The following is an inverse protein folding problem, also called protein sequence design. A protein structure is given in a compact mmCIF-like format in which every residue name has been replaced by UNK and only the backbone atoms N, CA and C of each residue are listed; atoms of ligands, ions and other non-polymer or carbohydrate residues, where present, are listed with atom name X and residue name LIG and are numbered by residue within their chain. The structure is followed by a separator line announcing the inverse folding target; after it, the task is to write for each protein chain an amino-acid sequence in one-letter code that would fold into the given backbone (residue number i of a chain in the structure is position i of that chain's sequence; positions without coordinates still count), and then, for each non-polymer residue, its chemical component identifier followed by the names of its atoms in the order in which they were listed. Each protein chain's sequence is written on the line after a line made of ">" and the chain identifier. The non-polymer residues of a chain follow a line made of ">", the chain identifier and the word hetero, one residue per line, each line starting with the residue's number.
data_IF_418702449683
#
_entry.id   IF_418702449683
#
_cell.length_a   1.000
_cell.length_b   1.000
_cell.length_c   1.000
_cell.angle_alpha   90.00
_cell.angle_beta   90.00
_cell.angle_gamma   90.00
#
_symmetry.space_group_name_H-M   'P 1'
#
loop_
_entity.id
_entity.type
_entity.pdbx_description
1 polymer ?
#
# COMPACT_ATOMS: atom_id res chain seq x y z
N UNK A 1 14.19 3.29 -18.48
CA UNK A 1 15.07 1.72 -18.41
C UNK A 1 15.49 1.84 -17.18
N UNK A 2 15.16 1.07 -15.79
CA UNK A 2 15.34 1.35 -14.23
C UNK A 2 16.85 0.23 -14.58
N UNK A 3 18.31 0.59 -14.45
CA UNK A 3 19.42 -0.17 -14.59
C UNK A 3 18.97 -1.16 -13.21
N UNK A 4 19.06 -1.92 -13.54
CA UNK A 4 19.01 -2.98 -12.45
C UNK A 4 20.39 -4.13 -12.79
N UNK A 5 21.14 -4.16 -11.88
CA UNK A 5 22.63 -4.97 -11.83
C UNK A 5 21.74 -6.47 -12.14
N UNK A 6 22.96 -6.81 -13.04
CA UNK A 6 22.79 -8.06 -13.61
C UNK A 6 22.98 -9.12 -12.88
N UNK A 7 24.02 -8.69 -11.12
CA UNK A 7 23.42 -9.58 -10.17
C UNK A 7 22.47 -9.66 -9.13
N UNK A 8 21.66 -8.91 -9.24
CA UNK A 8 20.13 -8.57 -8.55
C UNK A 8 19.27 -9.54 -9.65
N UNK A 9 19.29 -8.87 -10.56
CA UNK A 9 18.54 -10.26 -11.57
C UNK A 9 18.54 -11.32 -11.71
N UNK A 10 19.71 -12.21 -11.03
CA UNK A 10 20.21 -13.01 -10.46
C UNK A 10 19.15 -13.61 -9.69
N UNK A 11 19.78 -12.92 -8.57
CA UNK A 11 18.60 -13.15 -7.03
C UNK A 11 16.95 -13.42 -7.17
N UNK A 12 16.66 -12.44 -8.53
CA UNK A 12 15.03 -12.64 -8.69
C UNK A 12 14.80 -13.56 -9.44
N UNK A 13 15.66 -14.31 -10.41
CA UNK A 13 15.39 -15.30 -10.98
C UNK A 13 16.24 -16.79 -10.10
N UNK A 14 16.90 -16.62 -9.04
CA UNK A 14 17.42 -18.17 -8.41
C UNK A 14 16.37 -18.55 -7.31
N UNK A 15 16.68 -20.50 -7.51
CA UNK A 15 15.95 -21.28 -7.02
C UNK A 15 16.10 -20.73 -5.78
N UNK A 16 14.90 -21.30 -4.60
CA UNK A 16 15.24 -21.70 -3.20
C UNK A 16 15.81 -23.11 -2.34
N UNK A 17 16.44 -22.85 -3.70
CA UNK A 17 17.47 -24.97 -3.23
C UNK A 17 18.81 -24.72 -2.14
N UNK A 18 19.25 -23.33 -2.07
CA UNK A 18 20.43 -23.02 -1.43
C UNK A 18 19.75 -22.24 0.06
N UNK A 19 20.20 -22.68 1.28
CA UNK A 19 19.41 -22.52 2.73
C UNK A 19 19.86 -21.05 2.62
N UNK A 20 21.39 -20.01 1.74
CA UNK A 20 22.05 -19.28 1.86
C UNK A 20 20.88 -17.67 0.91
N UNK A 21 20.14 -18.60 -0.12
CA UNK A 21 19.12 -18.28 -0.87
C UNK A 21 18.05 -18.00 -0.66
N UNK A 22 17.77 -18.54 0.43
CA UNK A 22 16.55 -19.01 0.15
C UNK A 22 15.65 -17.58 0.90
N UNK A 23 14.51 -17.31 0.10
CA UNK A 23 13.65 -16.29 0.06
C UNK A 23 13.30 -16.12 1.59
N UNK A 24 13.18 -15.09 2.21
CA UNK A 24 12.59 -15.10 3.50
C UNK A 24 11.60 -13.72 3.48
N UNK A 25 10.52 -13.84 4.25
CA UNK A 25 9.53 -13.16 4.41
C UNK A 25 9.68 -12.28 6.07
N UNK A 26 9.25 -10.98 6.17
CA UNK A 26 9.40 -10.48 6.88
C UNK A 26 8.00 -9.38 7.02
N UNK A 27 7.33 -9.12 8.65
CA UNK A 27 6.15 -8.29 8.81
C UNK A 27 7.08 -7.62 10.06
N UNK A 28 6.98 -6.04 9.51
CA UNK A 28 7.31 -5.55 10.57
C UNK A 28 6.20 -4.55 11.09
N UNK A 29 5.72 -4.75 12.14
CA UNK A 29 4.54 -3.92 13.16
C UNK A 29 5.29 -2.95 13.54
N UNK A 30 4.53 -1.38 13.22
CA UNK A 30 5.39 -0.96 14.10
C UNK A 30 4.25 -0.06 15.50
N UNK A 31 4.70 0.31 16.45
CA UNK A 31 4.05 0.74 17.62
C UNK A 31 3.29 2.36 17.45
N UNK A 32 3.82 3.18 16.88
CA UNK A 32 3.15 3.77 16.08
C UNK A 32 3.14 4.25 15.03
N UNK A 33 2.38 4.02 14.11
CA UNK A 33 2.16 4.00 12.69
C UNK A 33 3.28 4.73 11.60
N UNK A 34 3.54 3.58 10.55
CA UNK A 34 4.80 3.98 10.09
C UNK A 34 4.92 5.32 8.98
N UNK A 35 5.79 5.77 9.21
CA UNK A 35 5.61 7.12 8.80
C UNK A 35 6.43 7.66 7.53
N UNK A 36 6.96 6.57 6.76
CA UNK A 36 8.07 7.08 5.62
C UNK A 36 6.87 6.40 4.34
N UNK A 37 7.11 7.94 3.51
CA UNK A 37 7.05 7.37 2.03
C UNK A 37 8.36 6.52 1.61
N UNK A 38 7.60 5.72 0.35
CA UNK A 38 8.64 5.16 0.00
C UNK A 38 9.72 6.02 -1.08
N UNK A 39 11.41 5.89 -0.99
CA UNK A 39 11.75 6.75 -2.10
C UNK A 39 10.83 6.74 -3.34
N UNK A 40 10.62 7.43 -4.36
CA UNK A 40 10.63 6.82 -5.90
C UNK A 40 11.56 6.09 -6.41
N UNK A 41 10.97 5.25 -7.04
CA UNK A 41 11.95 4.41 -7.86
C UNK A 41 13.73 5.03 -8.63
N UNK A 42 13.33 6.63 -8.52
CA UNK A 42 14.63 7.36 -9.03
C UNK A 42 15.59 7.63 -8.07
N UNK A 43 15.07 7.07 -6.91
CA UNK A 43 16.50 7.78 -5.59
C UNK A 43 16.69 6.33 -5.21
N UNK A 44 18.12 6.25 -5.71
CA UNK A 44 19.01 4.71 -4.77
C UNK A 44 18.67 5.45 -3.01
N UNK A 45 18.54 4.78 -2.37
CA UNK A 45 18.54 5.44 -0.85
C UNK A 45 20.22 5.74 -0.89
N UNK A 46 19.98 6.84 -0.25
CA UNK A 46 21.31 7.62 0.30
C UNK A 46 21.11 6.68 1.59
N UNK A 47 22.30 6.32 2.56
CA UNK A 47 21.78 5.67 3.53
C UNK A 47 21.42 6.64 4.69
N UNK A 48 20.92 7.82 4.38
CA UNK A 48 20.43 9.11 4.83
C UNK A 48 18.67 9.16 4.86
N UNK A 49 18.73 8.44 4.02
CA UNK A 49 17.13 8.47 3.71
C UNK A 49 16.44 7.88 4.00
N UNK A 50 16.90 6.46 4.77
CA UNK A 50 16.13 5.55 5.62
C UNK A 50 14.94 6.75 7.00
N UNK A 51 14.33 6.85 6.75
CA UNK A 51 13.08 7.37 7.98
C UNK A 51 13.93 7.61 9.01
N UNK A 52 14.68 8.64 9.45
CA UNK A 52 15.48 9.09 10.63
C UNK A 52 14.93 9.06 12.35
N UNK A 53 13.33 8.65 12.01
CA UNK A 53 12.68 8.26 13.28
C UNK A 53 12.64 7.07 12.66
N UNK A 54 13.09 5.57 13.40
CA UNK A 54 13.00 4.38 13.76
C UNK A 54 11.49 4.54 14.64
N UNK A 55 10.43 4.32 14.01
CA UNK A 55 9.22 3.55 15.08
C UNK A 55 9.40 2.56 15.03
N UNK A 56 9.46 2.07 16.67
CA UNK A 56 9.92 1.29 18.00
C UNK A 56 8.64 -0.43 16.95
N UNK A 57 10.04 -0.98 16.36
CA UNK A 57 8.82 -2.29 16.06
C UNK A 57 8.59 -3.37 17.19
N UNK A 58 7.17 -2.84 16.94
CA UNK A 58 6.36 -3.57 17.90
C UNK A 58 6.57 -4.98 18.20
N UNK A 59 5.91 -5.95 17.19
CA UNK A 59 5.83 -6.99 16.28
C UNK A 59 6.61 -7.10 15.72
N UNK A 60 7.31 -8.12 15.46
CA UNK A 60 8.49 -8.89 14.56
C UNK A 60 7.51 -10.35 13.97
N UNK A 61 7.46 -10.58 12.92
CA UNK A 61 7.24 -12.25 12.30
C UNK A 61 8.30 -12.15 11.37
N UNK A 62 8.87 -13.45 11.75
CA UNK A 62 9.64 -13.84 10.16
C UNK A 62 9.52 -14.78 9.97
N UNK A 63 10.29 -15.70 8.88
CA UNK A 63 9.57 -17.24 8.33
C UNK A 63 9.54 -18.13 9.21
N UNK A 64 10.47 -18.57 10.37
CA UNK A 64 10.05 -19.45 11.24
C UNK A 64 8.49 -19.69 11.80
N UNK A 65 7.85 -18.10 11.98
CA UNK A 65 6.57 -17.95 12.29
C UNK A 65 5.24 -18.09 11.26
N UNK A 66 5.71 -17.98 9.93
CA UNK A 66 4.91 -17.81 8.41
C UNK A 66 4.86 -19.33 8.04
N UNK A 67 3.84 -19.56 7.95
CA UNK A 67 2.98 -20.91 7.14
C UNK A 67 3.66 -21.25 6.23
N UNK A 68 4.56 -22.56 5.60
CA UNK A 68 5.07 -22.42 4.28
C UNK A 68 3.41 -22.12 2.93
N UNK A 69 4.21 -21.70 1.75
CA UNK A 69 3.32 -21.61 0.64
C UNK A 69 1.73 -20.86 1.18
N UNK A 70 1.78 -19.90 2.45
CA UNK A 70 0.31 -19.73 2.69
C UNK A 70 0.20 -17.88 2.13
N UNK A 71 1.35 -17.21 1.80
CA UNK A 71 1.37 -15.81 1.35
C UNK A 71 0.65 -15.80 -0.23
N UNK A 72 -0.15 -14.86 -0.03
CA UNK A 72 -0.75 -14.51 -1.36
C UNK A 72 -0.90 -12.93 -1.60
N UNK A 73 -0.49 -12.45 -2.36
CA UNK A 73 -0.47 -10.80 -3.14
C UNK A 73 -1.18 -10.88 -4.04
N UNK A 74 -2.61 -9.88 -4.09
CA UNK A 74 -2.91 -9.56 -5.22
C UNK A 74 -3.04 -8.18 -5.85
N UNK A 75 -2.31 -7.94 -6.70
CA UNK A 75 -2.94 -6.69 -7.34
C UNK A 75 -2.99 -6.49 -8.05
N UNK A 76 -3.76 -5.65 -8.63
CA UNK A 76 -4.95 -4.79 -9.80
C UNK A 76 -4.41 -3.42 -10.30
N UNK A 77 -4.41 -2.89 -11.79
CA UNK A 77 -4.59 -1.93 -12.07
C UNK A 77 -6.44 -1.41 -12.73
N UNK A 78 -6.68 -2.40 -12.98
CA UNK A 78 -8.18 -3.11 -13.42
C UNK A 78 -9.10 -3.89 -12.91
N UNK A 79 -9.84 -4.22 -12.45
CA UNK A 79 -10.72 -5.63 -11.99
C UNK A 79 -11.58 -6.31 -13.15
N UNK A 80 -11.89 -4.71 -13.71
CA UNK A 80 -12.87 -5.15 -14.77
C UNK A 80 -12.22 -6.01 -16.39
N UNK A 81 -12.88 -6.47 -16.86
CA UNK A 81 -12.90 -7.17 -18.28
C UNK A 81 -12.10 -6.06 -19.32
N UNK A 82 -12.60 -4.92 -19.26
CA UNK A 82 -12.82 -3.84 -19.68
C UNK A 82 -11.78 -2.81 -19.20
N UNK A 83 -10.88 -2.28 -20.12
CA UNK A 83 -9.52 -0.83 -19.68
C UNK A 83 -10.54 -0.03 -19.15
N UNK A 84 -10.79 0.10 -18.09
CA UNK A 84 -11.29 1.59 -17.64
C UNK A 84 -10.33 2.65 -16.94
N UNK A 85 -10.07 3.57 -17.95
CA UNK A 85 -9.21 4.69 -17.24
C UNK A 85 -9.61 5.24 -15.93
N UNK A 86 -8.58 5.04 -15.00
CA UNK A 86 -8.87 5.70 -13.80
C UNK A 86 -9.11 4.68 -12.71
N UNK A 87 -9.32 4.09 -12.95
CA UNK A 87 -9.38 2.61 -12.10
C UNK A 87 -8.42 1.94 -11.15
N UNK A 88 -8.39 2.45 -9.93
CA UNK A 88 -7.70 2.18 -8.91
C UNK A 88 -8.13 0.99 -7.84
N UNK A 89 -8.08 -0.40 -7.52
CA UNK A 89 -8.14 -1.00 -6.56
C UNK A 89 -7.39 -0.96 -5.28
N UNK A 90 -7.41 -1.97 -4.21
CA UNK A 90 -6.72 -2.14 -3.15
C UNK A 90 -5.98 -3.28 -3.19
N UNK A 91 -4.73 -3.21 -3.11
CA UNK A 91 -4.10 -4.10 -2.78
C UNK A 91 -4.91 -5.13 -1.78
N UNK A 92 -4.79 -6.78 -1.90
CA UNK A 92 -5.05 -7.66 -1.05
C UNK A 92 -3.73 -8.46 -0.79
N UNK A 93 -3.43 -8.73 0.97
CA UNK A 93 -2.31 -9.53 1.39
C UNK A 93 -3.00 -10.78 2.19
N UNK A 94 -2.78 -11.75 1.82
CA UNK A 94 -3.11 -12.84 2.54
C UNK A 94 -2.13 -13.80 3.14
N UNK A 95 -2.02 -13.86 4.20
CA UNK A 95 -0.81 -14.70 4.62
C UNK A 95 -1.10 -15.47 6.14
N UNK A 96 -0.45 -17.02 6.14
CA UNK A 96 -0.78 -17.53 7.62
C UNK A 96 0.36 -17.43 8.81
N UNK A 97 0.05 -16.89 9.65
CA UNK A 97 1.25 -16.88 10.68
C UNK A 97 1.11 -17.11 12.14
N UNK A 98 1.93 -18.04 13.01
CA UNK A 98 1.66 -18.94 14.17
C UNK A 98 2.51 -18.17 15.58
N UNK A 99 1.99 -18.64 16.45
CA UNK A 99 2.59 -18.46 17.35
C UNK A 99 2.43 -17.27 17.82
N UNK A 100 1.68 -15.57 17.13
CA UNK A 100 1.50 -14.72 17.44
C UNK A 100 0.33 -14.61 18.30
N UNK A 101 1.00 -13.83 19.67
CA UNK A 101 -0.17 -13.49 21.07
C UNK A 101 -0.66 -12.36 20.76
N UNK A 102 -0.13 -11.09 20.29
CA UNK A 102 -0.87 -10.06 20.01
C UNK A 102 -2.04 -9.99 18.89
N UNK A 103 -3.01 -9.35 19.50
CA UNK A 103 -4.33 -8.80 18.03
C UNK A 103 -3.92 -8.05 17.17
N UNK A 104 -3.69 -8.42 15.58
CA UNK A 104 -2.84 -7.38 14.75
C UNK A 104 -4.26 -6.84 14.29
N UNK A 105 -5.49 -7.08 14.51
CA UNK A 105 -6.62 -6.34 13.79
C UNK A 105 -6.49 -4.69 14.16
N UNK A 106 -6.33 -4.10 12.98
CA UNK A 106 -6.40 -2.74 12.82
C UNK A 106 -4.98 -2.18 12.80
N UNK A 107 -3.83 -2.74 13.06
CA UNK A 107 -2.39 -2.84 12.62
C UNK A 107 -1.83 -2.55 11.55
N UNK A 108 -0.75 -1.38 11.06
CA UNK A 108 -0.47 -1.66 9.77
C UNK A 108 1.28 -2.25 10.06
N UNK A 109 1.66 -2.76 8.80
CA UNK A 109 2.98 -3.65 8.92
C UNK A 109 3.78 -3.29 7.77
N UNK A 110 5.15 -3.19 7.60
CA UNK A 110 5.33 -3.57 6.14
C UNK A 110 5.64 -4.83 6.42
N UNK A 111 5.87 -5.00 4.95
CA UNK A 111 6.34 -6.68 4.47
C UNK A 111 7.59 -6.47 3.42
N UNK A 112 8.44 -7.43 3.75
CA UNK A 112 9.76 -7.28 2.92
C UNK A 112 10.14 -8.84 3.02
N UNK A 113 10.79 -9.22 1.80
CA UNK A 113 11.08 -9.89 0.83
C UNK A 113 12.82 -10.26 1.12
N UNK A 114 14.01 -10.75 1.97
CA UNK A 114 15.01 -10.89 1.92
C UNK A 114 15.24 -12.11 1.50
N UNK A 115 16.79 -11.93 0.11
CA UNK A 115 17.38 -12.42 -0.24
C UNK A 115 19.02 -12.37 -0.66
N UNK A 116 19.63 -13.48 0.17
CA UNK A 116 21.24 -13.00 0.54
C UNK A 116 21.24 -11.66 1.37
N UNK A 117 21.92 -10.85 0.37
CA UNK A 117 22.15 -9.44 1.44
C UNK A 117 20.51 -8.28 1.28
N UNK A 118 19.72 -8.41 0.10
CA UNK A 118 19.04 -7.72 -0.70
C UNK A 118 17.60 -7.91 0.44
N UNK A 119 17.29 -6.73 0.79
CA UNK A 119 16.04 -6.43 1.24
C UNK A 119 14.85 -5.43 0.10
N UNK A 120 13.75 -6.44 -0.32
CA UNK A 120 12.77 -6.24 -0.98
C UNK A 120 11.53 -5.96 -0.55
N UNK A 121 11.11 -4.58 -0.97
CA UNK A 121 10.05 -4.03 0.11
C UNK A 121 8.94 -4.60 -0.66
N UNK A 122 7.87 -5.18 -0.50
CA UNK A 122 6.75 -5.20 -0.78
C UNK A 122 5.35 -4.74 -0.67
N UNK A 123 5.39 -3.58 0.46
CA UNK A 123 4.27 -2.64 0.83
C UNK A 123 3.94 -2.81 2.03
N UNK A 124 3.46 -1.68 2.57
CA UNK A 124 2.77 -1.67 3.74
C UNK A 124 1.10 -1.95 3.17
N UNK A 125 0.71 -2.59 4.11
CA UNK A 125 -0.64 -2.95 4.57
C UNK A 125 -0.93 -3.11 5.95
N UNK A 126 -2.43 -2.78 6.05
CA UNK A 126 -3.49 -2.75 6.93
C UNK A 126 -4.33 -3.95 7.54
N UNK A 127 -3.97 -4.57 8.78
CA UNK A 127 -4.82 -5.95 9.09
C UNK A 127 -6.46 -5.75 9.09
N UNK A 128 -7.21 -6.28 7.76
CA UNK A 128 -8.57 -6.05 8.30
C UNK A 128 -8.98 -7.29 9.29
N UNK A 129 -8.51 -8.31 8.99
CA UNK A 129 -9.36 -9.59 9.80
C UNK A 129 -7.88 -10.72 9.92
N UNK A 130 -8.26 -11.24 11.20
CA UNK A 130 -6.96 -12.11 12.00
C UNK A 130 -7.62 -13.24 12.22
N UNK A 131 -7.73 -14.26 11.75
CA UNK A 131 -9.13 -15.29 12.08
C UNK A 131 -8.03 -16.19 12.45
N UNK A 132 -8.75 -17.51 13.17
CA UNK A 132 -8.11 -18.77 13.76
C UNK A 132 -8.36 -19.61 12.92
N UNK A 133 -6.90 -20.29 12.76
CA UNK A 133 -6.65 -21.47 11.72
C UNK A 133 -7.28 -22.79 12.49
N UNK A 134 -7.27 -23.98 11.55
CA UNK A 134 -7.77 -25.46 12.26
C UNK A 134 -6.61 -25.89 13.90
N UNK A 135 -5.12 -25.10 13.25
CA UNK A 135 -4.20 -25.19 14.30
C UNK A 135 -4.50 -24.32 15.05
N UNK A 136 -4.56 -23.98 16.42
CA UNK A 136 -5.32 -23.05 17.66
C UNK A 136 -3.84 -22.06 17.85
N UNK A 137 -2.45 -22.43 17.39
CA UNK A 137 -1.23 -21.69 16.96
C UNK A 137 -1.81 -20.67 15.69
N UNK A 138 -2.09 -21.63 15.27
CA UNK A 138 -1.98 -20.43 13.48
C UNK A 138 -3.67 -19.39 13.34
N UNK A 139 -2.72 -17.95 12.82
CA UNK A 139 -3.97 -16.98 12.46
C UNK A 139 -3.92 -16.49 10.89
N UNK A 140 -5.11 -16.97 10.06
CA UNK A 140 -4.84 -16.05 8.78
C UNK A 140 -4.85 -14.75 9.14
N UNK A 141 -4.19 -14.13 8.57
CA UNK A 141 -4.16 -12.32 8.00
C UNK A 141 -4.45 -11.87 7.17
N UNK A 142 -5.85 -11.24 7.02
CA UNK A 142 -6.16 -10.69 5.67
C UNK A 142 -6.28 -9.19 5.35
N UNK A 143 -4.75 -8.41 5.10
CA UNK A 143 -4.78 -7.47 5.23
C UNK A 143 -5.09 -6.32 3.66
N UNK A 144 -4.64 -5.12 3.49
CA UNK A 144 -5.00 -4.14 2.31
C UNK A 144 -4.09 -3.22 2.78
N UNK A 145 -3.31 -2.90 1.31
CA UNK A 145 -2.88 -1.74 0.97
C UNK A 145 -3.52 -0.20 1.40
N UNK A 146 -3.19 1.36 1.42
CA UNK A 146 -3.80 2.15 1.73
C UNK A 146 -5.05 3.11 0.63
N UNK A 147 -5.21 2.38 0.00
CA UNK A 147 -6.37 2.52 -1.20
C UNK A 147 -7.04 2.16 -0.44
N UNK A 148 -7.23 1.12 0.60
CA UNK A 148 -8.65 0.63 1.20
C UNK A 148 -9.34 1.59 1.60
N UNK A 149 -9.10 2.64 2.25
CA UNK A 149 -9.01 3.73 3.28
C UNK A 149 -9.99 4.94 2.41
N UNK A 150 -9.71 4.66 0.93
CA UNK A 150 -10.66 5.68 0.42
C UNK A 150 -12.56 5.17 -0.18
N UNK A 151 -12.16 3.56 0.46
CA UNK A 151 -13.68 3.39 0.38
C UNK A 151 -14.32 3.78 2.03
N UNK A 152 -14.49 4.90 2.16
CA UNK A 152 -14.66 5.67 3.03
C UNK A 152 -16.15 6.98 2.68
N UNK A 153 -17.00 7.12 3.38
CA UNK A 153 -17.87 8.55 2.77
C UNK A 153 -17.26 9.38 3.04
N UNK A 154 -17.14 10.87 1.94
CA UNK A 154 -16.82 12.12 1.86
C UNK A 154 -17.22 13.04 1.37
N UNK A 155 -18.36 12.75 1.88
CA UNK A 155 -19.99 13.60 1.35
C UNK A 155 -19.68 14.78 1.98
N UNK A 156 -19.58 14.98 3.60
CA UNK A 156 -18.77 16.61 4.27
C UNK A 156 -17.83 17.31 3.86
N UNK A 157 -16.34 15.77 3.56
CA UNK A 157 -15.51 16.99 2.91
C UNK A 157 -16.07 17.70 1.93
N UNK A 158 -16.04 16.92 0.43
CA UNK A 158 -17.03 17.21 -0.96
C UNK A 158 -17.99 18.57 -0.64
N UNK A 159 -18.42 18.95 0.43
CA UNK A 159 -19.91 19.64 0.77
C UNK A 159 -19.21 20.90 0.92
N UNK A 160 -17.86 20.61 1.67
CA UNK A 160 -17.44 21.66 2.75
C UNK A 160 -16.03 22.41 1.93
N UNK A 161 -15.86 22.24 0.36
CA UNK A 161 -14.67 22.79 -0.43
C UNK A 161 -15.86 23.61 -1.20
N UNK A 162 -14.55 25.21 -1.40
CA UNK A 162 -14.32 25.68 -1.94
C UNK A 162 -14.54 25.68 -3.55
N UNK A 163 -15.69 26.06 -4.36
CA UNK A 163 -15.30 25.90 -5.57
C UNK A 163 -15.54 27.45 -6.68
N UNK A 164 -14.85 27.60 -7.37
CA UNK A 164 -13.96 26.35 -8.50
C UNK A 164 -12.66 26.26 -8.03
N UNK A 165 -12.80 24.78 -7.97
CA UNK A 165 -11.16 24.12 -7.77
C UNK A 165 -10.43 23.75 -8.59
N UNK A 166 -8.95 23.62 -8.39
CA UNK A 166 -7.95 22.78 -9.08
C UNK A 166 -8.49 21.00 -8.55
N UNK A 167 -8.30 20.70 -10.19
CA UNK A 167 -7.92 18.87 -9.99
C UNK A 167 -6.69 18.55 -8.73
N UNK A 168 -5.73 19.36 -8.76
CA UNK A 168 -4.60 19.06 -7.97
C UNK A 168 -5.17 19.26 -6.58
N UNK A 169 -5.42 20.52 -6.48
CA UNK A 169 -6.20 20.77 -4.83
C UNK A 169 -7.50 19.95 -4.53
N UNK A 170 -8.04 19.17 -5.24
CA UNK A 170 -9.10 18.69 -4.57
C UNK A 170 -8.58 16.82 -4.03
N UNK A 171 -7.57 16.40 -5.37
CA UNK A 171 -6.83 15.47 -5.05
C UNK A 171 -6.03 15.40 -3.62
N UNK A 172 -4.83 16.35 -3.46
CA UNK A 172 -4.93 16.62 -2.75
C UNK A 172 -5.60 17.25 -1.04
N UNK A 173 -5.93 17.43 -1.01
CA UNK A 173 -7.19 17.81 0.21
C UNK A 173 -7.97 16.67 0.08
N UNK A 174 -8.69 15.77 -0.78
CA UNK A 174 -9.15 14.35 -0.63
C UNK A 174 -7.77 13.43 0.08
N UNK A 175 -6.39 13.36 -0.10
CA UNK A 175 -5.57 12.55 0.31
C UNK A 175 -5.63 12.98 1.65
N UNK A 176 -5.29 14.00 2.21
CA UNK A 176 -5.08 14.24 2.85
C UNK A 176 -6.42 14.35 3.91
N UNK A 177 -7.74 14.44 3.72
CA UNK A 177 -9.04 13.85 4.38
C UNK A 177 -8.57 12.44 5.10
N UNK A 178 -8.41 12.16 4.02
CA UNK A 178 -8.52 10.33 4.45
C UNK A 178 -7.35 10.06 5.09
N UNK A 179 -6.10 10.69 5.32
CA UNK A 179 -4.72 10.66 5.76
C UNK A 179 -3.70 9.66 5.00
N UNK A 180 -3.73 10.09 3.81
CA UNK A 180 -3.16 8.74 2.81
C UNK A 180 -2.19 10.16 2.51
N UNK A 181 -0.76 9.90 2.57
CA UNK A 181 0.35 10.66 2.16
C UNK A 181 0.58 10.25 0.38
N UNK A 182 0.56 11.59 -0.15
CA UNK A 182 1.30 11.27 -1.50
C UNK A 182 2.77 11.49 -1.48
N UNK A 183 3.05 10.94 -2.90
CA UNK A 183 4.20 11.33 -3.61
C UNK A 183 3.70 12.51 -4.75
N UNK A 184 4.53 13.93 -3.99
CA UNK A 184 4.24 15.28 -5.04
C UNK A 184 4.28 14.63 -6.32
N UNK A 185 3.23 14.90 -6.89
CA UNK A 185 3.67 14.78 -9.02
C UNK A 185 3.13 15.53 -9.48
N UNK A 186 3.70 15.86 -10.52
CA UNK A 186 2.64 16.70 -11.85
C UNK A 186 2.29 16.24 -12.36
N UNK A 187 0.33 16.11 -12.19
CA UNK A 187 -0.09 15.55 -13.57
C UNK A 187 -0.50 16.17 -14.61
N UNK A 188 -0.96 15.86 -16.02
CA UNK A 188 -1.18 16.74 -16.90
C UNK A 188 -2.55 17.54 -16.99
N UNK A 189 -3.41 17.44 -16.51
CA UNK A 189 -4.59 18.09 -16.11
C UNK A 189 -4.85 18.96 -14.71
N UNK A 190 -3.81 18.85 -13.59
CA UNK A 190 -4.03 19.10 -12.33
C UNK A 190 -4.23 21.00 -12.20
N UNK A 191 -4.32 21.78 -13.18
CA UNK A 191 -4.27 22.94 -13.50
C UNK A 191 -6.07 22.94 -13.92
N UNK A 192 -6.88 22.39 -14.53
CA UNK A 192 -8.09 22.18 -14.66
C UNK A 192 -8.82 22.63 -13.43
N UNK A 193 -9.44 23.23 -13.77
CA UNK A 193 -10.70 24.03 -12.73
C UNK A 193 -11.80 23.18 -12.80
N UNK A 194 -12.20 22.52 -11.97
CA UNK A 194 -14.48 22.43 -11.60
C UNK A 194 -14.43 22.74 -10.92
N UNK A 195 -16.19 23.03 -11.43
CA UNK A 195 -17.39 23.68 -10.46
C UNK A 195 -18.44 22.58 -9.61
N UNK A 196 -18.73 23.65 -8.70
CA UNK A 196 -19.79 22.53 -7.91
C UNK A 196 -20.75 21.72 -8.63
N UNK A 197 -21.32 20.22 -8.91
CA UNK A 197 -22.23 20.34 -9.79
C UNK A 197 -23.43 18.68 -9.28
N UNK A 198 -22.93 18.73 -8.08
CA UNK A 198 -23.25 17.86 -6.99
C UNK A 198 -23.52 18.51 -5.75
N UNK A 199 -24.68 18.00 -4.75
CA UNK A 199 -24.63 18.20 -2.94
C UNK A 199 -24.89 17.14 -2.83
N UNK A 200 -24.05 16.00 -2.53
CA UNK A 200 -24.32 14.61 -2.22
C UNK A 200 -24.46 14.17 -0.69
N UNK A 201 -25.24 13.56 -0.11
CA UNK A 201 -25.97 13.03 1.20
C UNK A 201 -24.44 11.92 1.43
N UNK A 202 -24.08 11.32 0.45
CA UNK A 202 -23.33 10.16 0.53
C UNK A 202 -22.33 9.54 -0.29
N UNK A 203 -21.11 9.91 -0.66
CA UNK A 203 -20.22 10.15 -2.19
C UNK A 203 -18.88 9.11 -1.86
N UNK A 204 -18.51 8.16 -1.85
CA UNK A 204 -17.24 7.17 -2.16
C UNK A 204 -15.93 7.94 -1.97
N UNK A 205 -15.10 8.13 -1.41
CA UNK A 205 -13.72 9.15 -1.49
C UNK A 205 -12.68 7.98 -2.78
N UNK A 206 -12.99 7.10 -2.88
CA UNK A 206 -12.71 6.19 -4.13
C UNK A 206 -13.05 6.64 -5.49
N UNK A 207 -14.37 6.95 -5.58
CA UNK A 207 -15.49 7.45 -6.38
C UNK A 207 -14.82 8.32 -7.45
N UNK A 208 -14.28 9.06 -6.25
CA UNK A 208 -13.93 10.68 -6.26
C UNK A 208 -12.60 10.52 -7.05
N UNK A 209 -12.05 9.54 -5.87
CA UNK A 209 -10.20 9.23 -6.52
C UNK A 209 -10.14 8.77 -8.11
N UNK A 210 -11.42 8.00 -8.42
CA UNK A 210 -11.00 7.32 -9.75
C UNK A 210 -12.01 8.12 -10.78
N UNK A 211 -12.65 9.41 -10.53
CA UNK A 211 -12.66 10.50 -11.16
C UNK A 211 -11.45 11.50 -12.10
N UNK A 212 -10.76 11.63 -11.18
CA UNK A 212 -9.46 12.48 -10.93
C UNK A 212 -8.56 11.87 -11.84
N UNK A 213 -8.20 10.96 -11.56
CA UNK A 213 -7.44 9.91 -12.24
C UNK A 213 -7.96 9.29 -13.76
N UNK A 214 -9.02 9.23 -13.70
CA UNK A 214 -9.80 9.51 -15.07
C UNK A 214 -9.45 10.53 -15.93
N UNK A 215 -9.87 11.96 -15.10
CA UNK A 215 -9.66 13.21 -15.96
C UNK A 215 -7.84 13.21 -16.35
N UNK A 216 -6.74 12.98 -15.13
CA UNK A 216 -5.75 12.88 -15.49
C UNK A 216 -5.21 11.75 -16.78
N UNK A 217 -6.00 11.38 -16.91
CA UNK A 217 -5.29 9.31 -17.96
C UNK A 217 -4.33 8.84 -17.07
N UNK A 218 -4.37 8.53 -15.68
CA UNK A 218 -3.67 7.96 -15.07
C UNK A 218 -4.70 6.88 -14.39
N UNK A 219 -3.65 6.10 -13.66
CA UNK A 219 -4.00 4.59 -12.85
C UNK A 219 -3.26 4.96 -11.66
N UNK A 220 -3.91 5.12 -10.74
CA UNK A 220 -3.64 5.53 -8.73
C UNK A 220 -2.97 7.17 -8.80
N UNK A 221 -3.33 7.57 -7.84
CA UNK A 221 -2.31 9.02 -7.65
C UNK A 221 -1.84 8.89 -6.45
#
# INVERSE_FOLDING_TARGET
>A
MINISDEFKKVLVSDNVTPSDARKFKLSFYSKGYDSLFPAETLFPEDSLFPSEQNEVWVLIENDRIESESLTIIESLCDNSNLEFGSCSSALLEIVVADVIEDLTGKEFFLTEEVGEYQIPLGYYTVESYVRQSDRRKRKITAYNRMRLFNTDVSSWYNGLTFPISIREMRDSLCEYIGVRQIQTDLLFDSLKVEKTINPVEISGMEILKAICQINVSFGT
#
